data_IF_330611671093
#
_entry.id   IF_330611671093
#
_cell.length_a   1.000
_cell.length_b   1.000
_cell.length_c   1.000
_cell.angle_alpha   90.00
_cell.angle_beta   90.00
_cell.angle_gamma   90.00
#
_symmetry.space_group_name_H-M   'P 1'
#
loop_
_entity.id
_entity.type
_entity.pdbx_description
1 polymer ?
#
# COMPACT_ATOMS: atom_id res chain seq x y z
N UNK A 1 -7.20 -13.17 -22.87
CA UNK A 1 -7.69 -11.79 -22.62
C UNK A 1 -6.29 -11.71 -21.04
N UNK A 2 -6.25 -12.87 -20.72
CA UNK A 2 -5.03 -12.84 -19.81
C UNK A 2 -3.67 -12.21 -19.92
N UNK A 3 -2.91 -12.75 -21.48
CA UNK A 3 -1.88 -12.49 -22.37
C UNK A 3 -1.75 -11.28 -22.52
N UNK A 4 -2.83 -10.24 -22.54
CA UNK A 4 -3.15 -8.63 -23.62
C UNK A 4 -2.73 -8.11 -22.12
N UNK A 5 -3.18 -8.51 -21.10
CA UNK A 5 -2.98 -8.04 -19.47
C UNK A 5 -1.43 -7.81 -19.31
N UNK A 6 -0.92 -9.08 -19.13
CA UNK A 6 0.27 -9.15 -19.09
C UNK A 6 1.64 -8.31 -19.56
N UNK A 7 0.91 -8.36 -21.54
CA UNK A 7 2.03 -7.77 -22.16
C UNK A 7 1.52 -6.13 -21.52
N UNK A 8 0.57 -5.65 -21.54
CA UNK A 8 0.34 -3.60 -21.38
C UNK A 8 0.73 -3.54 -19.92
N UNK A 9 1.21 -4.89 -18.70
CA UNK A 9 2.03 -4.27 -17.83
C UNK A 9 3.48 -4.41 -17.64
N UNK A 10 3.57 -5.67 -18.78
CA UNK A 10 5.42 -5.34 -19.12
C UNK A 10 5.57 -3.81 -20.09
N UNK A 11 4.61 -3.68 -20.89
CA UNK A 11 4.89 -2.52 -21.83
C UNK A 11 4.80 -1.32 -20.63
N UNK A 12 4.25 -0.80 -19.43
CA UNK A 12 4.55 0.18 -18.60
C UNK A 12 5.58 0.20 -17.74
N UNK A 13 6.20 -1.26 -17.84
CA UNK A 13 7.07 -0.93 -17.19
C UNK A 13 8.85 -0.67 -17.45
N UNK A 14 8.47 -0.92 -19.03
CA UNK A 14 9.73 -0.21 -20.22
C UNK A 14 9.71 1.07 -20.51
N UNK A 15 8.00 1.88 -20.22
CA UNK A 15 8.09 3.26 -20.44
C UNK A 15 8.61 4.18 -19.69
N UNK A 16 8.80 3.65 -18.17
CA UNK A 16 9.59 4.33 -17.03
C UNK A 16 10.74 4.40 -17.86
N UNK A 17 10.86 6.81 -17.34
CA UNK A 17 11.81 6.90 -17.32
C UNK A 17 13.42 6.38 -16.18
N UNK A 18 14.24 6.07 -16.30
CA UNK A 18 15.02 5.25 -15.26
C UNK A 18 15.52 6.71 -15.10
N UNK A 19 15.14 7.59 -13.95
CA UNK A 19 15.55 8.80 -13.09
C UNK A 19 16.77 8.08 -12.22
N UNK A 20 17.50 7.45 -12.99
CA UNK A 20 18.55 7.11 -12.00
C UNK A 20 19.00 8.27 -11.41
N UNK A 21 18.68 7.89 -9.66
CA UNK A 21 19.37 9.10 -8.88
C UNK A 21 20.18 10.08 -9.64
N UNK A 22 19.95 11.38 -10.02
CA UNK A 22 20.75 12.59 -10.28
C UNK A 22 21.35 12.57 -8.76
N UNK A 23 22.73 12.26 -8.52
CA UNK A 23 23.81 13.03 -7.69
C UNK A 23 23.83 14.18 -8.38
N UNK A 24 23.59 14.78 -7.94
CA UNK A 24 23.77 16.95 -7.97
C UNK A 24 25.04 16.99 -7.38
N UNK A 25 26.48 16.84 -7.79
CA UNK A 25 27.42 17.39 -7.16
C UNK A 25 27.19 18.82 -6.95
N UNK A 26 26.72 19.12 -6.49
CA UNK A 26 26.88 21.11 -6.08
C UNK A 26 28.06 21.10 -6.04
N UNK A 27 28.93 22.06 -6.60
CA UNK A 27 30.22 22.72 -6.70
C UNK A 27 30.22 23.80 -5.74
N UNK A 28 30.44 23.46 -4.18
CA UNK A 28 31.15 24.56 -3.13
C UNK A 28 32.36 25.39 -3.51
N UNK A 29 31.92 26.70 -3.48
CA UNK A 29 33.49 27.41 -3.66
C UNK A 29 33.56 27.96 -2.28
N UNK A 30 34.56 27.37 -1.31
CA UNK A 30 35.53 27.91 -0.13
C UNK A 30 35.88 28.79 -0.12
N UNK A 31 35.94 30.24 0.40
CA UNK A 31 35.67 31.60 0.27
C UNK A 31 37.33 31.28 1.49
N UNK A 32 37.65 30.41 1.93
CA UNK A 32 38.56 30.40 3.22
C UNK A 32 39.94 29.48 2.50
N UNK A 33 39.90 28.65 1.47
CA UNK A 33 40.80 27.82 1.08
C UNK A 33 40.95 28.57 -0.32
N UNK A 34 40.00 29.32 -1.41
CA UNK A 34 40.33 29.33 -2.52
C UNK A 34 40.41 28.13 -3.32
N UNK A 35 39.68 27.12 -3.26
CA UNK A 35 39.41 25.55 -3.91
C UNK A 35 37.76 25.46 -3.76
N UNK A 36 37.52 24.89 -5.10
CA UNK A 36 36.23 24.13 -5.07
C UNK A 36 36.08 22.71 -4.36
N UNK A 37 35.79 23.07 -3.72
CA UNK A 37 35.46 21.51 -2.43
C UNK A 37 33.98 21.05 -2.76
N UNK A 38 34.51 19.66 -3.11
CA UNK A 38 32.96 19.24 -4.04
C UNK A 38 32.73 18.83 -2.49
N UNK A 39 31.45 19.10 -1.69
CA UNK A 39 30.95 18.54 -0.48
C UNK A 39 29.85 18.24 -0.96
N UNK A 40 29.63 16.64 -0.93
CA UNK A 40 28.73 15.73 -0.68
C UNK A 40 27.39 16.79 0.44
N UNK A 41 26.77 17.85 0.10
CA UNK A 41 25.54 17.84 0.70
C UNK A 41 24.84 16.20 1.23
N UNK A 42 24.75 16.18 2.54
CA UNK A 42 24.08 14.94 3.25
C UNK A 42 22.26 15.41 2.83
N UNK A 43 21.81 16.63 2.53
CA UNK A 43 20.92 17.10 2.22
C UNK A 43 20.03 16.49 0.82
N UNK A 44 20.99 16.76 -0.15
CA UNK A 44 20.08 16.24 -1.28
C UNK A 44 18.67 15.21 -1.55
N UNK A 45 17.91 15.14 -0.98
CA UNK A 45 16.61 14.82 -1.22
C UNK A 45 16.30 14.70 -2.67
N UNK A 46 15.79 13.76 -3.51
CA UNK A 46 15.41 13.53 -4.64
C UNK A 46 14.07 14.27 -4.47
N UNK A 47 13.89 15.43 -5.76
CA UNK A 47 12.11 15.59 -5.64
C UNK A 47 11.19 15.12 -5.86
N UNK A 48 11.87 13.98 -6.43
CA UNK A 48 10.72 12.74 -6.86
C UNK A 48 11.06 11.81 -6.58
N UNK A 49 10.03 10.37 -6.80
CA UNK A 49 10.59 8.90 -6.63
C UNK A 49 9.64 8.16 -6.97
N UNK A 50 9.85 7.10 -8.18
CA UNK A 50 9.13 5.95 -8.33
C UNK A 50 9.70 4.65 -7.95
N UNK A 51 7.84 4.02 -7.07
CA UNK A 51 8.63 2.50 -6.90
C UNK A 51 7.51 1.14 -7.01
N UNK A 52 8.27 0.35 -6.87
CA UNK A 52 7.32 -1.03 -7.14
C UNK A 52 7.35 -1.66 -5.36
N UNK A 53 5.84 -2.05 -5.32
CA UNK A 53 5.80 -2.69 -4.17
C UNK A 53 5.24 -4.15 -3.95
N UNK A 54 5.19 -5.16 -3.29
CA UNK A 54 4.39 -6.30 -3.46
C UNK A 54 4.95 -6.86 -2.29
N UNK A 55 3.56 -7.82 -1.25
CA UNK A 55 3.78 -8.40 -0.24
C UNK A 55 2.60 -8.91 0.09
N UNK A 56 2.76 -9.71 1.53
CA UNK A 56 1.54 -10.38 1.70
C UNK A 56 0.79 -9.13 2.63
N UNK A 57 -1.03 -9.13 2.37
CA UNK A 57 -1.75 -8.06 3.08
C UNK A 57 -2.34 -9.24 4.03
N UNK A 58 -2.65 -9.25 5.38
CA UNK A 58 -3.50 -9.77 6.72
C UNK A 58 -4.40 -9.21 6.69
N UNK A 59 -5.32 -9.37 6.66
CA UNK A 59 -7.00 -8.16 7.02
C UNK A 59 -8.00 -9.18 7.64
N UNK A 60 -9.16 -8.40 8.18
CA UNK A 60 -9.73 -8.51 9.47
C UNK A 60 -11.30 -7.68 8.86
N UNK A 61 -12.38 -7.59 9.50
CA UNK A 61 -13.24 -7.74 9.48
C UNK A 61 -13.52 -7.35 10.41
N UNK A 62 -13.79 -5.79 10.78
CA UNK A 62 -14.49 -5.81 12.58
C UNK A 62 -15.83 -5.29 12.28
N UNK A 63 -17.10 -6.00 12.62
CA UNK A 63 -18.17 -5.75 12.63
C UNK A 63 -19.07 -5.71 13.49
N UNK A 64 -20.51 -4.76 13.59
CA UNK A 64 -21.39 -5.04 14.99
C UNK A 64 -22.25 -6.33 14.59
N UNK A 65 -22.20 -7.20 13.51
CA UNK A 65 -23.14 -8.29 13.08
C UNK A 65 -21.76 -9.61 13.56
N UNK A 66 -22.84 -10.56 14.61
CA UNK A 66 -22.08 -11.70 15.31
C UNK A 66 -21.76 -12.60 13.89
N UNK A 67 -22.29 -12.68 12.59
CA UNK A 67 -22.35 -13.58 11.76
C UNK A 67 -21.10 -13.25 11.25
N UNK A 68 -20.22 -11.73 11.24
CA UNK A 68 -19.29 -10.89 10.55
C UNK A 68 -18.31 -11.13 11.46
N UNK A 69 -18.23 -10.28 12.73
CA UNK A 69 -17.50 -10.30 13.82
C UNK A 69 -16.35 -11.36 14.32
N UNK A 70 -15.81 -11.19 14.97
CA UNK A 70 -14.89 -12.32 15.34
C UNK A 70 -14.14 -13.42 14.86
N UNK A 71 -14.16 -12.57 13.33
CA UNK A 71 -13.26 -13.17 12.37
C UNK A 71 -11.56 -13.71 12.03
N UNK A 72 -11.07 -14.89 11.85
CA UNK A 72 -9.69 -14.93 11.97
C UNK A 72 -9.09 -14.16 10.67
N UNK A 73 -7.83 -13.18 10.95
CA UNK A 73 -7.17 -12.91 10.06
C UNK A 73 -6.88 -14.13 8.50
N UNK A 74 -7.06 -12.80 6.99
CA UNK A 74 -6.98 -13.79 5.98
C UNK A 74 -5.67 -13.05 5.55
N UNK A 75 -5.08 -13.92 5.15
CA UNK A 75 -3.69 -13.58 4.28
C UNK A 75 -4.33 -13.72 3.14
N UNK A 76 -3.80 -12.26 2.23
CA UNK A 76 -3.66 -11.64 0.76
C UNK A 76 -2.58 -11.40 0.04
N UNK A 77 -2.70 -11.17 -1.22
CA UNK A 77 -1.70 -10.14 -1.91
C UNK A 77 -2.21 -8.72 -2.04
N UNK A 78 -0.73 -8.01 -1.89
CA UNK A 78 -0.76 -6.45 -2.34
C UNK A 78 0.38 -6.32 -3.19
N UNK A 79 0.25 -5.81 -4.37
CA UNK A 79 0.80 -5.10 -5.58
C UNK A 79 0.13 -4.48 -6.29
N UNK A 80 1.62 -3.62 -5.95
CA UNK A 80 1.49 -2.13 -6.49
C UNK A 80 2.19 -1.04 -6.98
N UNK A 81 2.26 0.16 -7.66
CA UNK A 81 3.27 1.08 -7.97
C UNK A 81 2.95 2.72 -7.26
N UNK A 82 4.07 3.07 -6.66
CA UNK A 82 4.04 4.44 -5.96
C UNK A 82 4.78 5.51 -6.69
N UNK A 83 4.27 6.72 -6.45
CA UNK A 83 4.93 7.88 -6.61
C UNK A 83 5.28 9.06 -5.28
N UNK A 84 6.16 9.21 -5.46
CA UNK A 84 6.68 10.36 -4.41
C UNK A 84 7.12 11.55 -4.44
N UNK A 85 6.75 12.76 -4.33
CA UNK A 85 7.44 13.81 -4.69
C UNK A 85 7.72 14.78 -3.34
N UNK A 86 8.93 15.65 -3.37
CA UNK A 86 9.14 15.96 -2.03
C UNK A 86 7.95 17.25 -2.04
N UNK A 87 7.81 17.74 -0.50
CA UNK A 87 7.34 18.91 -0.34
C UNK A 87 7.83 20.19 -0.09
N UNK A 88 9.03 20.16 -0.03
CA UNK A 88 10.20 21.10 0.51
C UNK A 88 11.56 20.40 0.46
N UNK A 89 11.92 21.52 0.06
CA UNK A 89 13.54 21.07 -0.21
C UNK A 89 14.56 21.21 1.15
N UNK A 90 13.74 22.13 2.39
CA UNK A 90 14.06 21.82 3.20
C UNK A 90 14.29 20.89 4.28
N UNK A 91 13.28 19.68 3.74
CA UNK A 91 12.83 19.06 4.75
C UNK A 91 12.66 17.86 3.95
N UNK A 92 12.82 16.22 4.82
CA UNK A 92 12.84 15.09 3.98
C UNK A 92 11.63 14.92 4.13
N UNK A 93 10.29 15.39 3.93
CA UNK A 93 9.14 15.36 3.85
C UNK A 93 8.90 15.25 2.27
N UNK A 94 7.68 13.67 2.37
CA UNK A 94 7.39 13.74 0.93
C UNK A 94 5.42 13.02 1.03
N UNK A 95 5.13 13.56 -0.06
CA UNK A 95 3.72 13.46 -0.40
C UNK A 95 3.79 11.80 -1.46
N UNK A 96 3.82 10.58 -1.24
CA UNK A 96 3.52 9.36 -1.82
C UNK A 96 2.09 9.18 -1.64
N UNK A 97 1.64 8.74 -3.43
CA UNK A 97 0.42 8.70 -3.49
C UNK A 97 0.80 7.03 -4.23
N UNK A 98 0.01 6.02 -4.58
CA UNK A 98 0.29 4.71 -5.18
C UNK A 98 -1.27 4.20 -5.74
N UNK A 99 -1.04 2.77 -6.26
CA UNK A 99 -1.88 2.55 -7.00
C UNK A 99 -1.97 0.71 -6.29
N UNK A 100 -2.41 -0.21 -5.88
CA UNK A 100 -2.49 -0.89 -5.71
C UNK A 100 -3.39 -2.01 -5.87
N UNK A 101 -3.20 -3.17 -6.18
CA UNK A 101 -4.15 -4.49 -6.01
C UNK A 101 -3.76 -4.85 -4.66
N UNK A 102 -5.09 -4.84 -4.02
CA UNK A 102 -4.91 -5.73 -2.58
C UNK A 102 -6.07 -6.41 -2.32
N UNK A 103 -5.88 -7.78 -1.71
CA UNK A 103 -6.48 -8.82 -1.80
C UNK A 103 -6.84 -8.54 -0.15
N UNK A 104 -8.13 -8.28 0.56
CA UNK A 104 -8.56 -8.27 1.76
C UNK A 104 -9.63 -9.73 1.91
N UNK A 105 -10.30 -9.28 2.98
CA UNK A 105 -11.23 -10.45 3.33
C UNK A 105 -11.12 -10.72 5.31
N UNK A 106 -11.90 -11.91 5.46
CA UNK A 106 -11.85 -12.30 6.69
C UNK A 106 -12.19 -14.17 6.63
N UNK A 107 -11.95 -14.71 7.58
CA UNK A 107 -12.53 -16.40 7.36
C UNK A 107 -13.38 -16.13 8.78
N UNK A 108 -14.39 -17.32 8.99
CA UNK A 108 -15.15 -17.09 10.44
C UNK A 108 -15.40 -18.90 10.25
N UNK A 109 -15.32 -19.16 11.44
CA UNK A 109 -16.02 -20.49 11.94
C UNK A 109 -17.08 -20.17 12.64
N UNK A 110 -17.88 -20.89 11.67
CA UNK A 110 -19.34 -21.54 12.08
C UNK A 110 -19.37 -22.56 12.94
N UNK A 111 -20.85 -22.73 13.62
CA UNK A 111 -20.80 -23.94 14.64
C UNK A 111 -21.00 -25.24 13.31
N UNK A 112 -20.89 -26.29 14.15
CA UNK A 112 -20.60 -27.37 13.62
C UNK A 112 -19.35 -27.81 12.22
N UNK A 113 -18.02 -27.16 12.58
CA UNK A 113 -16.59 -27.05 11.89
C UNK A 113 -17.16 -26.53 10.48
N UNK A 114 -17.84 -26.06 10.36
CA UNK A 114 -18.05 -24.95 8.66
C UNK A 114 -17.32 -23.69 8.95
N UNK A 115 -16.83 -23.23 8.04
CA UNK A 115 -15.99 -22.42 7.62
C UNK A 115 -16.35 -21.41 6.14
N UNK A 116 -16.90 -19.97 6.88
CA UNK A 116 -17.45 -19.01 5.96
C UNK A 116 -15.94 -18.06 5.49
N UNK A 117 -15.23 -18.31 4.57
CA UNK A 117 -14.55 -17.50 4.03
C UNK A 117 -14.96 -16.32 3.03
N UNK A 118 -14.20 -15.35 2.89
CA UNK A 118 -15.22 -14.00 2.02
C UNK A 118 -14.07 -13.27 1.54
N UNK A 119 -13.79 -13.56 0.12
CA UNK A 119 -12.49 -12.61 -0.12
C UNK A 119 -12.98 -11.02 -0.87
N UNK A 120 -12.29 -10.25 -0.74
CA UNK A 120 -12.78 -9.16 -0.82
C UNK A 120 -11.54 -8.28 -1.36
N UNK A 121 -11.09 -7.81 -3.07
CA UNK A 121 -10.27 -7.83 -4.25
C UNK A 121 -10.82 -6.24 -4.00
N UNK A 122 -9.48 -5.47 -3.99
CA UNK A 122 -9.45 -3.93 -3.55
C UNK A 122 -8.35 -3.35 -5.42
N UNK A 123 -9.25 -2.46 -6.14
CA UNK A 123 -7.96 -1.17 -6.43
C UNK A 123 -7.94 -0.23 -5.30
N UNK A 124 -6.71 -0.02 -4.52
CA UNK A 124 -6.83 0.75 -3.04
C UNK A 124 -5.35 2.08 -3.99
N UNK A 125 -5.98 3.05 -3.74
CA UNK A 125 -5.26 4.53 -4.33
C UNK A 125 -4.75 4.83 -2.56
N UNK A 126 -3.82 4.87 -2.32
CA UNK A 126 -3.18 5.43 -0.77
C UNK A 126 -2.90 7.03 -1.17
N UNK A 127 -2.89 7.67 0.16
CA UNK A 127 -1.88 8.95 -0.02
C UNK A 127 -1.83 9.50 1.03
N UNK A 128 -0.06 9.27 0.91
CA UNK A 128 0.28 9.36 2.89
C UNK A 128 1.17 10.84 2.57
N UNK A 129 1.55 11.03 3.64
CA UNK A 129 2.75 11.88 3.99
C UNK A 129 4.01 11.05 4.79
N UNK A 130 5.02 11.29 4.59
CA UNK A 130 5.67 10.18 4.10
C UNK A 130 7.49 10.90 4.77
N UNK A 131 7.87 10.53 5.96
CA UNK A 131 9.16 11.61 6.62
C UNK A 131 10.20 10.25 5.90
N UNK A 132 11.49 10.81 5.50
CA UNK A 132 12.60 10.31 5.18
C UNK A 132 13.90 10.78 6.34
N UNK A 133 13.95 9.64 7.11
CA UNK A 133 15.34 10.07 8.35
C UNK A 133 15.80 9.29 7.68
N UNK A 134 17.27 9.83 7.29
CA UNK A 134 18.50 9.44 6.82
C UNK A 134 19.56 9.22 7.96
N UNK A 135 19.67 7.62 8.16
CA UNK A 135 20.36 6.99 9.63
C UNK A 135 21.65 6.86 8.81
N UNK A 136 21.76 6.61 7.19
CA UNK A 136 23.34 7.24 6.60
C UNK A 136 23.49 7.33 5.52
N UNK A 137 23.96 7.27 4.63
CA UNK A 137 24.41 7.38 3.28
C UNK A 137 23.10 6.20 2.45
N UNK A 138 23.19 5.12 3.11
CA UNK A 138 22.90 4.24 2.57
C UNK A 138 21.23 3.47 2.81
N UNK A 139 21.48 4.12 4.15
CA UNK A 139 19.96 4.00 5.22
C UNK A 139 18.98 4.58 5.41
N UNK A 140 17.63 4.63 5.52
CA UNK A 140 16.73 5.58 5.85
C UNK A 140 15.60 4.95 6.49
N UNK A 141 15.18 5.55 7.62
CA UNK A 141 13.86 5.03 7.87
C UNK A 141 12.83 5.96 7.53
N UNK A 142 11.85 5.24 7.46
CA UNK A 142 10.77 6.16 6.72
C UNK A 142 9.37 6.08 7.11
N UNK A 143 8.84 6.71 8.12
CA UNK A 143 7.79 6.93 9.04
C UNK A 143 6.73 7.57 8.11
N UNK A 144 5.25 6.91 7.79
CA UNK A 144 4.64 7.71 6.98
C UNK A 144 3.02 7.49 7.90
N UNK A 145 2.23 8.33 7.10
CA UNK A 145 0.55 8.26 7.96
C UNK A 145 -0.16 8.99 6.49
N UNK A 146 -1.03 8.79 6.49
CA UNK A 146 -2.29 9.33 5.76
C UNK A 146 -3.49 8.47 5.63
N UNK A 147 -4.12 8.34 3.80
CA UNK A 147 -5.11 8.23 4.42
C UNK A 147 -5.59 6.67 2.69
N UNK A 148 -6.06 5.92 2.85
CA UNK A 148 -6.72 5.31 1.69
C UNK A 148 -8.24 5.65 0.91
N UNK A 149 -8.07 5.20 -0.01
CA UNK A 149 -9.12 5.27 -0.86
C UNK A 149 -9.33 3.96 -1.91
N UNK A 150 -11.15 2.68 -1.46
CA UNK A 150 -10.50 1.32 -2.38
C UNK A 150 -11.88 1.69 -3.21
N UNK A 151 -11.52 0.57 -4.29
CA UNK A 151 -12.74 0.04 -4.67
C UNK A 151 -12.63 -1.18 -5.14
N UNK A 152 -13.76 -1.90 -4.55
CA UNK A 152 -13.96 -3.25 -4.55
C UNK A 152 -13.91 -3.87 -6.41
N UNK A 153 -12.92 -4.88 -7.11
CA UNK A 153 -13.00 -4.78 -8.25
C UNK A 153 -13.65 -6.50 -8.26
N UNK A 154 -13.31 -7.34 -7.32
CA UNK A 154 -13.54 -8.93 -7.48
C UNK A 154 -13.72 -9.44 -5.92
N UNK A 155 -13.95 -10.05 -5.45
CA UNK A 155 -14.00 -11.45 -4.52
C UNK A 155 -15.21 -12.61 -4.42
N UNK A 156 -15.54 -13.47 -4.01
CA UNK A 156 -16.17 -14.87 -3.53
C UNK A 156 -16.40 -14.48 -2.04
N UNK A 157 -17.33 -14.89 -1.67
CA UNK A 157 -18.41 -15.57 -0.62
C UNK A 157 -18.25 -16.96 -1.28
N UNK A 158 -17.32 -17.85 0.23
CA UNK A 158 -17.37 -19.30 0.15
C UNK A 158 -17.64 -19.95 1.26
N UNK A 159 -19.08 -20.39 1.63
CA UNK A 159 -19.72 -21.16 1.91
C UNK A 159 -19.01 -22.74 2.10
N UNK A 160 -18.46 -23.16 3.03
CA UNK A 160 -17.72 -24.77 2.24
C UNK A 160 -18.88 -25.71 2.30
N UNK A 161 -19.99 -25.77 2.56
CA UNK A 161 -21.03 -26.70 2.49
C UNK A 161 -21.97 -27.22 1.74
N UNK A 162 -23.00 -25.95 1.43
CA UNK A 162 -23.86 -26.46 -0.15
C UNK A 162 -24.33 -25.12 -0.29
N UNK A 163 -23.67 -24.24 -1.19
CA UNK A 163 -24.13 -22.98 -1.74
C UNK A 163 -22.64 -22.72 -2.95
N UNK A 164 -23.12 -22.46 -3.80
CA UNK A 164 -22.05 -22.49 -5.33
C UNK A 164 -21.60 -20.72 -4.37
N UNK A 165 -20.46 -20.00 -4.99
CA UNK A 165 -19.58 -19.46 -4.10
C UNK A 165 -20.41 -18.23 -5.18
N UNK A 166 -20.51 -17.46 -4.57
CA UNK A 166 -21.55 -16.18 -4.75
C UNK A 166 -20.50 -14.66 -4.93
N UNK A 167 -20.61 -13.83 -5.77
CA UNK A 167 -19.85 -12.59 -5.99
C UNK A 167 -20.09 -12.06 -4.38
N UNK A 168 -18.85 -11.20 -3.88
CA UNK A 168 -19.06 -10.20 -2.90
C UNK A 168 -19.40 -9.15 -2.75
N UNK A 169 -19.10 -8.51 -4.02
CA UNK A 169 -19.24 -7.35 -4.21
C UNK A 169 -20.99 -7.45 -5.24
N UNK A 170 -21.90 -7.38 -4.44
CA UNK A 170 -23.57 -7.22 -5.21
C UNK A 170 -23.61 -6.59 -4.18
N UNK A 171 -25.45 -5.88 -4.63
CA UNK A 171 -26.52 -4.93 -3.76
C UNK A 171 -27.02 -5.37 -2.53
N UNK A 172 -26.47 -6.89 -2.10
CA UNK A 172 -27.04 -7.35 -0.86
C UNK A 172 -25.65 -7.27 0.10
N UNK A 173 -24.69 -7.86 -0.34
CA UNK A 173 -23.71 -8.18 0.77
C UNK A 173 -23.03 -7.35 0.72
N UNK A 174 -21.74 -7.29 -0.13
CA UNK A 174 -20.50 -5.57 0.35
C UNK A 174 -20.58 -4.49 -0.88
N UNK A 175 -20.31 -3.48 -0.17
CA UNK A 175 -20.08 -2.44 -1.13
C UNK A 175 -19.15 -2.20 -1.77
N UNK A 176 -18.70 -2.08 -2.74
CA UNK A 176 -17.56 -1.67 -3.05
C UNK A 176 -16.23 -0.63 -2.77
N UNK A 177 -16.94 0.47 -1.72
CA UNK A 177 -16.47 1.46 -1.91
C UNK A 177 -15.89 0.82 -0.37
N UNK A 178 -14.37 1.23 -0.38
CA UNK A 178 -13.90 1.24 1.24
C UNK A 178 -12.85 2.56 1.06
N UNK A 179 -12.81 2.85 2.25
CA UNK A 179 -11.82 3.97 2.65
C UNK A 179 -11.30 3.98 3.80
N UNK A 180 -9.98 4.58 4.59
CA UNK A 180 -9.54 4.84 5.97
C UNK A 180 -8.38 5.54 5.90
N UNK A 181 -7.93 5.26 7.40
CA UNK A 181 -6.61 6.03 7.87
C UNK A 181 -5.63 5.16 7.33
N UNK A 182 -4.18 5.27 7.35
CA UNK A 182 -3.09 4.25 6.76
C UNK A 182 -2.01 4.71 7.72
N UNK A 183 -1.61 4.04 8.42
CA UNK A 183 0.06 4.67 8.81
C UNK A 183 0.61 3.81 8.86
N UNK A 184 2.20 3.89 8.72
CA UNK A 184 3.30 2.88 8.95
C UNK A 184 4.53 3.02 8.75
N UNK A 185 5.73 2.07 8.66
CA UNK A 185 6.78 2.62 8.66
C UNK A 185 7.83 2.15 7.55
N UNK A 186 8.21 2.65 6.93
CA UNK A 186 9.45 1.99 6.13
C UNK A 186 10.72 1.83 6.13
N UNK A 187 12.01 0.76 5.57
CA UNK A 187 13.15 0.99 5.74
C UNK A 187 13.34 1.02 4.21
N UNK A 188 14.40 1.45 3.85
CA UNK A 188 15.03 2.08 2.59
C UNK A 188 16.91 1.69 2.54
N UNK A 189 17.59 0.92 1.99
CA UNK A 189 18.56 0.59 1.89
C UNK A 189 19.17 0.71 0.31
N UNK A 190 19.95 1.37 -0.22
CA UNK A 190 19.51 2.21 -1.68
C UNK A 190 18.37 2.47 -2.63
N UNK A 191 18.19 1.16 -3.21
CA UNK A 191 17.10 1.15 -3.78
C UNK A 191 15.83 0.34 -3.48
N UNK A 192 16.78 -0.63 -2.37
CA UNK A 192 15.67 -1.29 -1.90
C UNK A 192 14.53 -1.01 -0.52
N UNK A 193 13.47 -1.22 -0.53
CA UNK A 193 12.70 -1.10 0.50
C UNK A 193 11.65 -1.62 1.14
N UNK A 194 11.34 -1.41 2.16
CA UNK A 194 10.57 -2.54 2.77
C UNK A 194 9.56 -1.63 3.90
N UNK A 195 8.61 -1.95 4.11
CA UNK A 195 7.68 -1.54 4.85
C UNK A 195 6.34 -2.85 5.58
N UNK A 196 6.00 -1.79 7.33
CA UNK A 196 5.03 -2.21 7.79
C UNK A 196 3.66 -1.14 7.58
N UNK A 197 2.94 -1.52 7.21
CA UNK A 197 1.83 -0.98 6.79
C UNK A 197 0.75 -1.49 7.46
N UNK A 198 -0.68 -0.54 8.78
CA UNK A 198 -1.89 -0.32 8.65
C UNK A 198 -2.73 0.06 8.54
N UNK A 199 -3.52 0.05 8.03
CA UNK A 199 -4.99 0.01 7.38
C UNK A 199 -6.26 0.08 8.56
N UNK A 200 -6.55 0.93 8.65
CA UNK A 200 -7.40 1.41 9.78
C UNK A 200 -8.71 1.81 8.78
N UNK A 201 -10.22 1.20 8.73
CA UNK A 201 -10.78 1.62 7.92
C UNK A 201 -11.91 1.98 8.55
N UNK A 202 -12.26 3.12 8.09
CA UNK A 202 -13.36 3.76 8.66
C UNK A 202 -14.83 4.10 7.57
N UNK A 203 -14.57 3.72 6.55
CA UNK A 203 -15.99 3.46 5.45
C UNK A 203 -16.73 2.08 6.42
N UNK A 204 -18.18 2.28 5.91
CA UNK A 204 -18.73 0.90 5.98
C UNK A 204 -18.99 0.38 4.61
N UNK A 205 -18.34 -0.87 4.73
CA UNK A 205 -18.23 -1.67 3.83
C UNK A 205 -19.16 -2.60 3.59
N UNK A 206 -20.24 -2.72 4.20
CA UNK A 206 -21.42 -3.78 4.40
C UNK A 206 -22.99 -2.62 4.20
N UNK A 207 -23.79 -3.54 3.17
CA UNK A 207 -25.26 -3.29 2.80
C UNK A 207 -26.15 -3.30 4.52
N UNK A 208 -27.29 -2.74 4.15
CA UNK A 208 -28.18 -2.96 5.38
C UNK A 208 -28.86 -4.35 5.66
N UNK A 209 -28.24 -5.73 5.23
CA UNK A 209 -28.35 -7.29 5.73
C UNK A 209 -27.24 -7.12 6.58
N UNK A 210 -26.38 -6.67 6.78
CA UNK A 210 -25.08 -6.72 7.31
C UNK A 210 -24.88 -5.31 8.26
N UNK A 211 -24.83 -5.48 9.55
CA UNK A 211 -24.76 -4.08 10.36
C UNK A 211 -23.66 -3.75 9.99
N UNK A 212 -22.90 -2.25 10.91
CA UNK A 212 -21.62 -1.67 10.21
C UNK A 212 -20.65 -2.45 10.40
N UNK A 213 -19.58 -2.29 9.53
CA UNK A 213 -18.60 -2.88 9.17
C UNK A 213 -17.10 -2.48 8.56
N UNK A 214 -16.56 -2.90 9.49
CA UNK A 214 -14.95 -2.15 8.81
C UNK A 214 -14.03 -3.09 8.36
N UNK A 215 -13.43 -2.42 7.50
CA UNK A 215 -11.79 -3.47 6.88
C UNK A 215 -10.98 -2.90 7.80
N UNK A 216 -9.70 -3.71 8.63
CA UNK A 216 -8.86 -3.32 8.94
C UNK A 216 -7.68 -4.37 8.20
N UNK A 217 -6.20 -3.90 8.80
CA UNK A 217 -5.31 -4.78 7.70
C UNK A 217 -4.08 -4.28 8.13
N UNK A 218 -2.88 -5.65 7.88
CA UNK A 218 -1.37 -5.32 8.10
C UNK A 218 -0.67 -5.69 6.84
N UNK A 219 -0.16 -4.70 6.40
CA UNK A 219 0.42 -5.75 5.10
C UNK A 219 2.37 -5.30 5.23
N UNK A 220 2.54 -5.87 4.83
CA UNK A 220 4.25 -5.99 4.72
C UNK A 220 4.86 -6.18 3.67
N UNK A 221 5.48 -5.59 2.25
CA UNK A 221 5.44 -4.94 1.51
C UNK A 221 7.17 -4.95 1.50
N UNK A 222 7.01 -5.33 -0.05
CA UNK A 222 8.30 -5.12 -0.25
C UNK A 222 8.73 -4.66 -1.33
N UNK A 223 9.79 -4.19 -2.14
CA UNK A 223 9.88 -3.43 -3.32
C UNK A 223 11.07 -2.39 -3.69
N UNK A 224 11.59 -1.96 -4.75
CA UNK A 224 12.18 -1.02 -4.97
C UNK A 224 11.95 0.65 -5.34
N UNK A 225 12.52 2.03 -5.02
CA UNK A 225 12.73 2.50 -5.63
C UNK A 225 13.32 3.19 -6.84
N UNK A 226 13.08 4.12 -7.26
CA UNK A 226 14.28 5.05 -8.22
C UNK A 226 14.15 6.16 -8.56
#
# INVERSE_FOLDING_TARGET
MKKITFLLMALLLIAMPSSAQHYTQSRYYNKQTGHLDYGRHYNDYPDSYFGFRIGPSFSYVNSDDSRLDGGNWQTGLNVGVVAGVALSNAQPLYLEGGLFYTEKGGKKDLTNDKKMTYDLNYIEIPLVLKYKYNIDPHFSLQPFFGGYFALGVGGKIKNFEQREAQNSFNDENFRRVDGGLRLGCGIQYDMFYADLTYDIGLANICHDTFDTSHNGGLQLNFGVNF
#
